data_IF_213141994107
#
_entry.id   IF_213141994107
#
_cell.length_a   1.000
_cell.length_b   1.000
_cell.length_c   1.000
_cell.angle_alpha   90.00
_cell.angle_beta   90.00
_cell.angle_gamma   90.00
#
_symmetry.space_group_name_H-M   'P 1'
#
loop_
_entity.id
_entity.type
_entity.pdbx_description
1 polymer ?
#
# COMPACT_ATOMS: atom_id res chain seq x y z
N UNK A 1 -11.99 -0.45 -9.18
CA UNK A 1 -12.07 -1.22 -8.71
C UNK A 1 -11.62 -0.85 -6.92
N UNK A 2 -11.72 -2.52 -6.17
CA UNK A 2 -10.85 -2.11 -5.10
C UNK A 2 -10.09 -3.17 -4.70
N UNK A 3 -8.61 -2.82 -4.59
CA UNK A 3 -7.78 -3.98 -3.96
C UNK A 3 -7.83 -3.47 -2.43
N UNK A 4 -7.52 -4.61 -1.85
CA UNK A 4 -7.09 -4.11 -0.16
C UNK A 4 -5.39 -4.99 -0.17
N UNK A 5 -4.13 -4.93 0.47
CA UNK A 5 -3.01 -5.44 0.83
C UNK A 5 -2.88 -5.56 1.75
N UNK A 6 -3.10 -6.53 2.51
CA UNK A 6 -2.25 -6.88 4.17
C UNK A 6 -0.20 -7.79 3.91
N UNK A 7 0.03 -6.66 4.32
CA UNK A 7 1.54 -6.44 4.17
C UNK A 7 1.99 -5.57 3.63
N UNK A 8 2.66 -4.50 3.94
CA UNK A 8 3.25 -3.27 3.20
C UNK A 8 5.15 -3.48 2.97
N UNK A 9 5.27 -4.74 3.66
CA UNK A 9 6.82 -5.37 3.38
C UNK A 9 6.96 -4.97 1.70
N UNK A 10 8.53 -5.95 1.33
CA UNK A 10 8.96 -5.67 -0.58
C UNK A 10 7.45 -5.98 -1.24
N UNK A 11 7.11 -7.14 -0.75
CA UNK A 11 6.39 -7.80 -2.11
C UNK A 11 5.36 -6.78 -1.84
N UNK A 12 4.69 -6.65 -0.99
CA UNK A 12 3.06 -6.22 -0.88
C UNK A 12 3.26 -4.16 -1.44
N UNK A 13 4.58 -3.66 -0.89
CA UNK A 13 5.02 -2.47 -1.62
C UNK A 13 4.99 -2.40 -3.61
N UNK A 14 5.75 -3.47 -3.66
CA UNK A 14 5.91 -3.39 -5.14
C UNK A 14 4.36 -3.59 -5.76
N UNK A 15 3.66 -4.54 -5.18
CA UNK A 15 2.53 -4.95 -5.89
C UNK A 15 1.40 -3.61 -5.98
N UNK A 16 1.32 -3.07 -4.32
CA UNK A 16 1.02 -1.50 -4.43
C UNK A 16 1.19 -0.62 -5.71
N UNK A 17 2.48 -0.14 -5.59
CA UNK A 17 3.31 0.21 -6.75
C UNK A 17 2.90 -0.01 -8.21
N UNK A 18 2.98 -1.41 -8.30
CA UNK A 18 2.35 -1.94 -9.89
C UNK A 18 1.12 -1.27 -9.89
N UNK A 19 0.29 -1.03 -9.24
CA UNK A 19 -1.60 -1.01 -9.19
C UNK A 19 -1.99 0.50 -9.24
N UNK A 20 -1.06 1.00 -8.20
CA UNK A 20 -1.57 2.35 -7.79
C UNK A 20 -1.28 3.07 -9.23
N UNK A 21 -1.76 4.16 -8.84
CA UNK A 21 -2.24 5.06 -10.09
C UNK A 21 -2.63 4.41 -11.32
N UNK A 22 -3.55 3.33 -11.75
CA UNK A 22 -4.50 2.78 -12.07
C UNK A 22 -5.91 3.27 -11.67
N UNK A 23 -7.11 3.35 -12.37
CA UNK A 23 -8.31 3.61 -11.92
C UNK A 23 -8.90 1.72 -10.57
N UNK A 24 -8.19 2.29 -10.03
CA UNK A 24 -8.31 1.01 -8.69
C UNK A 24 -8.07 1.91 -7.55
N UNK A 25 -8.81 1.30 -6.51
CA UNK A 25 -8.60 2.11 -4.83
C UNK A 25 -7.78 1.39 -4.66
N UNK A 26 -6.65 1.68 -4.25
CA UNK A 26 -5.62 0.37 -2.89
C UNK A 26 -6.02 1.08 -1.75
N UNK A 27 -5.86 -0.02 -0.76
CA UNK A 27 -5.57 0.08 0.90
C UNK A 27 -4.43 -1.09 0.86
N UNK A 28 -3.66 -0.55 2.00
CA UNK A 28 -2.60 -1.00 2.27
C UNK A 28 -2.73 -1.28 3.63
N UNK A 29 -2.80 -2.21 4.39
CA UNK A 29 -2.59 -2.38 6.02
C UNK A 29 -1.55 -3.21 6.64
N UNK A 30 -0.66 -2.92 6.90
CA UNK A 30 0.56 -3.48 7.98
C UNK A 30 0.37 -3.02 9.45
N UNK A 31 0.92 -4.46 10.14
CA UNK A 31 0.73 -3.67 11.84
C UNK A 31 2.18 -3.12 11.92
N UNK A 32 3.17 -2.73 11.64
CA UNK A 32 4.61 -2.24 11.84
C UNK A 32 3.82 -0.62 11.34
N UNK A 33 3.91 0.63 11.91
CA UNK A 33 3.76 1.88 11.74
C UNK A 33 4.50 2.35 11.04
N UNK A 34 5.95 1.97 11.25
CA UNK A 34 7.17 2.32 10.59
C UNK A 34 7.09 1.90 9.10
N UNK A 35 6.76 0.56 8.47
CA UNK A 35 6.34 0.27 7.12
C UNK A 35 5.90 1.01 6.44
N UNK A 36 4.50 1.54 7.18
CA UNK A 36 3.63 2.26 6.72
C UNK A 36 3.77 3.78 6.29
N UNK A 37 4.64 4.14 7.35
CA UNK A 37 5.41 5.64 7.22
C UNK A 37 6.29 5.93 6.35
N UNK A 38 7.14 4.25 6.35
CA UNK A 38 7.97 4.82 4.64
C UNK A 38 7.79 4.25 3.70
N UNK A 39 6.32 3.95 3.46
CA UNK A 39 5.67 3.79 2.00
C UNK A 39 4.69 4.50 1.89
N UNK A 40 4.10 5.63 2.47
CA UNK A 40 2.90 6.72 2.57
C UNK A 40 3.72 7.64 1.55
N UNK A 41 5.11 8.01 1.81
CA UNK A 41 5.34 8.87 0.87
C UNK A 41 5.30 8.42 -0.36
N UNK A 42 5.43 7.22 -0.90
CA UNK A 42 5.80 6.75 -2.27
C UNK A 42 5.00 6.00 -3.19
N UNK A 43 3.33 6.05 -2.07
CA UNK A 43 2.33 5.41 -2.43
C UNK A 43 1.41 5.85 -2.60
N UNK A 44 0.23 6.22 -3.62
CA UNK A 44 -0.83 6.40 -3.80
C UNK A 44 -1.89 5.54 -3.56
N UNK A 45 -1.89 4.99 -2.22
CA UNK A 45 -2.93 4.22 -1.88
C UNK A 45 -2.91 4.46 -0.11
N UNK A 46 -4.46 4.19 0.28
CA UNK A 46 -4.99 4.23 1.54
C UNK A 46 -4.36 3.62 2.51
N UNK A 47 -3.57 3.84 3.82
CA UNK A 47 -2.74 3.30 4.60
C UNK A 47 -3.45 2.77 5.45
N UNK A 48 -3.88 1.95 6.40
CA UNK A 48 -4.39 1.51 7.90
C UNK A 48 -3.08 0.73 8.46
N UNK A 49 -3.84 0.85 9.71
CA UNK A 49 -2.81 -0.13 10.68
C UNK A 49 -3.83 -1.36 11.05
#
# INVERSE_FOLDING_TARGET
>A
MKVMIVGAGKLGYKLADAISGKDVHVTVMDSDPEVLGRISDHLDALMMK
#
